data_IF_966387149804
#
_entry.id   IF_966387149804
#
_cell.length_a   1.000
_cell.length_b   1.000
_cell.length_c   1.000
_cell.angle_alpha   90.00
_cell.angle_beta   90.00
_cell.angle_gamma   90.00
#
_symmetry.space_group_name_H-M   'P 1'
#
loop_
_entity.id
_entity.type
_entity.pdbx_description
1 polymer ?
#
# COMPACT_ATOMS: atom_id res chain seq x y z
N UNK A 1 -9.97 26.75 -5.93
CA UNK A 1 -8.82 26.73 -4.74
C UNK A 1 -7.86 26.43 -5.52
N UNK A 2 -7.24 27.42 -5.09
CA UNK A 2 -5.09 26.87 -5.53
C UNK A 2 -4.90 25.99 -4.80
N UNK A 3 -4.21 24.68 -4.95
CA UNK A 3 -3.36 24.02 -4.11
C UNK A 3 -2.40 23.62 -4.58
N UNK A 4 -1.22 24.10 -3.67
CA UNK A 4 0.34 24.31 -3.83
C UNK A 4 0.80 23.22 -4.37
N UNK A 5 0.31 21.77 -4.22
CA UNK A 5 0.87 20.01 -4.95
C UNK A 5 -0.63 20.13 -6.27
N UNK A 6 -0.24 19.87 -7.18
CA UNK A 6 -0.39 19.51 -8.27
C UNK A 6 -0.92 18.23 -8.28
N UNK A 7 -2.24 17.64 -8.72
CA UNK A 7 -2.40 16.10 -8.85
C UNK A 7 -1.91 15.10 -9.16
N UNK A 8 -0.85 15.71 -10.47
CA UNK A 8 -0.19 14.75 -11.01
C UNK A 8 1.17 14.50 -9.85
N UNK A 9 1.73 15.27 -9.33
CA UNK A 9 2.42 14.91 -8.46
C UNK A 9 1.83 14.15 -6.96
N UNK A 10 0.58 14.72 -6.76
CA UNK A 10 0.16 13.71 -5.44
C UNK A 10 -0.11 12.10 -5.59
N UNK A 11 -0.85 12.28 -7.25
CA UNK A 11 -0.74 10.81 -7.46
C UNK A 11 0.61 9.83 -7.66
N UNK A 12 1.73 10.05 -8.08
CA UNK A 12 3.03 9.70 -8.46
C UNK A 12 3.43 9.28 -7.25
N UNK A 13 3.32 10.62 -5.88
CA UNK A 13 4.26 10.37 -4.82
C UNK A 13 2.73 9.38 -4.13
N UNK A 14 1.92 9.62 -3.89
CA UNK A 14 0.98 8.35 -3.04
C UNK A 14 0.68 6.92 -3.65
N UNK A 15 1.33 6.64 -5.24
CA UNK A 15 1.48 5.83 -5.69
C UNK A 15 2.70 5.04 -5.23
N UNK A 16 4.00 5.64 -5.11
CA UNK A 16 5.17 5.15 -4.72
C UNK A 16 5.44 4.60 -3.01
N UNK A 17 4.65 5.58 -2.51
CA UNK A 17 4.33 5.54 -1.08
C UNK A 17 3.13 4.11 -0.96
N UNK A 18 2.01 4.11 -1.60
CA UNK A 18 1.19 3.01 -1.60
C UNK A 18 2.13 2.00 -2.05
N UNK A 19 2.81 1.32 -3.07
CA UNK A 19 3.37 0.19 -3.57
C UNK A 19 4.52 -0.33 -2.66
N UNK A 20 5.21 0.59 -1.82
CA UNK A 20 6.63 0.21 -1.66
C UNK A 20 6.14 0.36 -0.16
N UNK A 21 5.08 0.85 0.56
CA UNK A 21 4.07 0.57 1.97
C UNK A 21 3.81 -1.02 2.29
N UNK A 22 2.85 -0.81 0.85
CA UNK A 22 1.96 -2.31 0.75
C UNK A 22 3.16 -3.78 0.54
N UNK A 23 4.06 -3.72 -0.38
CA UNK A 23 4.73 -4.57 -0.25
C UNK A 23 6.23 -4.87 0.24
N UNK A 24 6.52 -3.82 1.03
CA UNK A 24 7.81 -3.69 2.12
C UNK A 24 6.60 -4.31 3.66
N UNK A 25 5.80 -3.65 4.06
CA UNK A 25 5.45 -4.01 5.37
C UNK A 25 4.58 -5.12 4.85
N UNK A 26 3.48 -5.43 4.28
CA UNK A 26 3.22 -6.68 4.11
C UNK A 26 3.94 -7.67 4.08
N UNK A 27 4.95 -7.97 3.84
CA UNK A 27 5.98 -8.96 4.01
C UNK A 27 6.35 -9.21 5.29
N UNK A 28 6.41 -8.36 6.09
CA UNK A 28 6.66 -8.38 7.93
C UNK A 28 5.65 -9.00 8.16
N UNK A 29 4.23 -8.61 7.38
CA UNK A 29 2.90 -9.59 8.27
C UNK A 29 2.94 -10.55 7.95
N UNK A 30 3.67 -10.97 6.56
CA UNK A 30 3.53 -12.29 5.79
C UNK A 30 4.36 -13.39 7.06
N UNK A 31 6.07 -12.57 7.25
CA UNK A 31 6.41 -13.18 7.97
C UNK A 31 6.50 -13.47 9.71
N UNK A 32 5.55 -12.59 9.73
CA UNK A 32 4.64 -13.01 11.02
C UNK A 32 3.97 -13.79 11.53
N UNK A 33 2.86 -13.94 10.44
CA UNK A 33 1.91 -15.09 10.48
C UNK A 33 2.58 -16.27 9.74
N UNK A 34 3.75 -16.36 9.08
CA UNK A 34 4.48 -18.08 9.05
C UNK A 34 5.08 -18.10 10.74
N UNK A 35 5.46 -17.17 11.22
CA UNK A 35 5.83 -17.34 12.53
C UNK A 35 4.64 -18.00 13.76
N UNK A 36 3.75 -16.68 13.39
CA UNK A 36 2.31 -17.51 14.16
C UNK A 36 1.85 -18.50 14.17
N UNK A 37 1.18 -18.54 13.01
CA UNK A 37 0.33 -19.51 12.30
C UNK A 37 1.09 -21.22 12.01
N UNK A 38 2.37 -20.87 11.96
CA UNK A 38 3.09 -21.89 11.25
C UNK A 38 2.98 -22.11 9.76
N UNK A 39 3.80 -22.91 8.79
CA UNK A 39 3.75 -22.90 7.80
C UNK A 39 2.79 -24.12 7.29
N UNK A 40 1.60 -23.71 6.64
CA UNK A 40 0.77 -25.00 5.71
C UNK A 40 1.07 -26.29 5.04
N UNK A 41 -0.18 -26.82 4.82
CA UNK A 41 0.67 -27.88 3.29
C UNK A 41 1.60 -26.99 2.47
N UNK A 42 2.53 -27.87 1.89
CA UNK A 42 3.41 -27.31 1.02
C UNK A 42 2.40 -27.31 -0.25
N UNK A 43 1.45 -28.03 -0.35
CA UNK A 43 0.47 -28.08 -1.78
C UNK A 43 -0.43 -27.07 -1.53
N UNK A 44 -0.56 -26.33 -0.67
CA UNK A 44 -1.42 -25.13 -0.45
C UNK A 44 -0.27 -23.37 -0.52
N UNK A 45 1.01 -24.17 -0.58
CA UNK A 45 1.79 -22.99 -0.04
C UNK A 45 2.06 -21.41 -1.55
N UNK A 46 1.38 -22.24 -2.89
CA UNK A 46 1.06 -21.24 -3.72
C UNK A 46 2.63 -20.44 -4.23
N UNK A 47 3.62 -20.77 -3.94
CA UNK A 47 4.86 -20.28 -4.12
C UNK A 47 5.20 -20.31 -5.71
N UNK A 48 4.58 -20.50 -6.52
CA UNK A 48 4.91 -20.75 -8.18
C UNK A 48 4.15 -20.38 -8.86
N UNK A 49 4.69 -19.65 -9.93
CA UNK A 49 4.13 -19.09 -10.74
C UNK A 49 3.04 -18.27 -10.55
N UNK A 50 2.10 -18.34 -11.40
CA UNK A 50 0.35 -17.51 -11.01
C UNK A 50 0.29 -17.44 -9.69
N UNK A 51 0.62 -18.69 -8.80
CA UNK A 51 -0.34 -18.99 -7.60
C UNK A 51 0.00 -18.15 -6.93
N UNK A 52 1.03 -17.23 -6.35
CA UNK A 52 1.36 -16.15 -6.01
C UNK A 52 0.23 -15.13 -5.81
N UNK A 53 -1.11 -14.73 -7.02
CA UNK A 53 -1.76 -14.27 -6.72
C UNK A 53 -2.94 -14.87 -6.68
N UNK A 54 -3.22 -16.23 -6.72
CA UNK A 54 -4.08 -16.94 -5.69
C UNK A 54 -4.23 -16.46 -4.78
N UNK A 55 -5.28 -15.71 -3.85
CA UNK A 55 -5.73 -15.68 -2.27
C UNK A 55 -6.10 -16.74 -1.37
N UNK A 56 -6.17 -17.80 -1.82
CA UNK A 56 -6.57 -18.59 -1.18
C UNK A 56 -5.49 -20.05 -1.29
N UNK A 57 -4.71 -19.57 -1.93
CA UNK A 57 -3.42 -20.11 -1.47
C UNK A 57 -2.20 -19.35 -0.08
N UNK A 58 -1.35 -19.90 0.87
CA UNK A 58 -0.64 -19.19 1.83
C UNK A 58 0.03 -17.76 1.26
N UNK A 59 1.23 -17.70 0.29
CA UNK A 59 1.66 -17.05 -0.86
C UNK A 59 0.94 -16.27 -1.29
N UNK A 60 0.30 -16.47 -1.81
CA UNK A 60 -1.23 -15.71 -2.57
C UNK A 60 -2.05 -14.67 -1.57
N UNK A 61 -2.62 -15.26 -0.19
CA UNK A 61 -3.32 -14.83 0.82
C UNK A 61 -2.09 -13.28 1.21
N UNK A 62 -1.00 -13.76 1.45
CA UNK A 62 -0.26 -12.18 1.74
C UNK A 62 0.44 -11.60 0.66
N UNK A 63 0.39 -12.11 -0.61
CA UNK A 63 0.72 -10.97 -1.73
C UNK A 63 -0.78 -10.05 -1.67
N UNK A 64 -1.98 -10.60 -1.92
CA UNK A 64 -3.38 -9.90 -1.49
C UNK A 64 -3.40 -8.93 -0.76
N UNK A 65 -2.80 -9.53 0.92
CA UNK A 65 -2.66 -8.51 1.98
C UNK A 65 -1.99 -7.31 1.52
N UNK A 66 -0.87 -7.85 0.91
CA UNK A 66 0.40 -6.77 0.42
C UNK A 66 -0.23 -5.70 -0.65
N UNK A 67 -0.83 -6.17 -1.43
CA UNK A 67 -1.79 -5.10 -2.66
C UNK A 67 -2.88 -4.25 -1.87
N UNK A 68 -3.80 -5.12 -0.87
CA UNK A 68 -4.96 -4.63 -0.06
C UNK A 68 -4.62 -2.93 0.75
N UNK A 69 -3.20 -3.51 1.18
CA UNK A 69 -2.65 -2.48 2.43
C UNK A 69 -1.77 -1.21 1.22
N UNK A 70 -1.42 -1.71 0.28
CA UNK A 70 -0.90 -0.82 -0.58
C UNK A 70 -1.66 -0.02 -1.61
N UNK A 71 -2.94 -0.14 -1.57
CA UNK A 71 -3.98 0.80 -2.43
C UNK A 71 -4.71 1.36 -1.59
N UNK A 72 -4.96 0.79 -0.31
CA UNK A 72 -5.40 1.45 1.10
C UNK A 72 -4.56 2.93 1.53
N UNK A 73 -3.25 2.45 1.87
CA UNK A 73 -2.58 3.67 1.84
C UNK A 73 -2.19 4.71 1.12
N UNK A 74 -1.69 4.18 -0.35
CA UNK A 74 -2.00 5.11 -1.62
C UNK A 74 -3.07 6.21 -1.77
N UNK A 75 -4.40 5.66 -0.79
CA UNK A 75 -5.37 6.37 -0.89
C UNK A 75 -5.82 7.58 0.10
N UNK A 76 -5.02 6.73 0.90
CA UNK A 76 -5.07 8.07 2.58
C UNK A 76 -4.05 9.23 1.88
N UNK A 77 -2.60 8.78 1.34
CA UNK A 77 -2.03 9.61 0.36
C UNK A 77 -2.09 10.90 -0.44
N UNK A 78 -3.43 10.15 -1.18
CA UNK A 78 -3.86 11.04 -1.90
C UNK A 78 -4.81 12.29 -1.21
N UNK A 79 -5.52 11.79 -0.35
CA UNK A 79 -6.35 12.50 0.29
C UNK A 79 -5.68 13.33 1.12
N UNK A 80 -4.50 13.19 2.22
CA UNK A 80 -3.78 13.26 2.40
C UNK A 80 -2.68 14.94 1.63
N UNK A 81 -2.09 14.48 1.29
CA UNK A 81 -1.54 15.33 0.47
C UNK A 81 -2.12 16.25 -0.05
N UNK A 82 -3.09 15.75 -0.91
CA UNK A 82 -4.17 17.29 -1.46
C UNK A 82 -4.74 18.07 -0.41
N UNK A 83 -5.14 17.70 0.74
CA UNK A 83 -5.56 18.65 2.11
C UNK A 83 -4.37 18.99 2.83
N UNK A 84 -2.90 18.49 2.56
CA UNK A 84 -1.78 19.42 2.74
C UNK A 84 -1.91 20.43 2.08
N UNK A 85 -1.73 20.28 0.82
CA UNK A 85 -1.27 21.64 -0.39
C UNK A 85 -2.41 22.34 -0.73
N UNK A 86 -3.84 22.23 -0.05
CA UNK A 86 -4.64 23.17 -0.04
C UNK A 86 -4.84 23.96 1.34
N UNK A 87 -3.85 23.64 2.52
CA UNK A 87 -3.82 24.48 3.80
C UNK A 87 -2.51 25.04 3.91
N UNK A 88 -1.57 24.98 2.73
CA UNK A 88 -0.37 25.77 2.70
C UNK A 88 -0.50 26.74 1.24
N UNK A 89 -1.95 26.57 0.71
CA UNK A 89 -2.44 27.75 -0.39
C UNK A 89 -3.10 28.58 0.69
N UNK A 90 -3.96 28.13 1.71
CA UNK A 90 -4.48 29.13 2.20
C UNK A 90 -3.00 30.13 3.39
N UNK A 91 -2.71 29.24 3.98
CA UNK A 91 -1.25 30.13 5.17
C UNK A 91 -0.76 30.74 4.21
N UNK A 92 -0.20 30.85 3.01
CA UNK A 92 0.18 31.88 2.19
C UNK A 92 -0.41 32.80 1.59
N UNK A 93 -1.65 32.51 1.25
CA UNK A 93 -2.58 34.09 0.93
C UNK A 93 -2.73 34.87 1.68
N UNK A 94 -2.71 34.10 3.48
CA UNK A 94 -2.86 35.03 4.95
C UNK A 94 -1.77 35.37 5.16
N UNK A 95 -0.40 35.48 4.48
CA UNK A 95 0.82 36.17 4.69
C UNK A 95 0.96 37.57 3.93
#
# INVERSE_FOLDING_TARGET
MDNLVPYSKTFWVSLIAGVTTGMGNGSVFGAALMCALGRGRFDDWGGWGGQIFDPTTFMGFMNWCMIVFGFAFMAIMMIATSRHGALEAQARAAA
#
